data_IF_830718071161
#
_entry.id   IF_830718071161
#
_cell.length_a   1.000
_cell.length_b   1.000
_cell.length_c   1.000
_cell.angle_alpha   90.00
_cell.angle_beta   90.00
_cell.angle_gamma   90.00
#
_symmetry.space_group_name_H-M   'P 1'
#
loop_
_entity.id
_entity.type
_entity.pdbx_description
1 polymer ?
#
# COMPACT_ATOMS: atom_id res chain seq x y z
N UNK A 1 -39.93 44.24 -24.12
CA UNK A 1 -40.47 43.68 -22.84
C UNK A 1 -40.28 42.16 -22.58
N UNK A 2 -40.15 41.51 -24.20
CA UNK A 2 -40.14 40.04 -24.16
C UNK A 2 -38.10 40.16 -24.36
N UNK A 3 -37.51 41.41 -25.32
CA UNK A 3 -36.38 41.33 -24.70
C UNK A 3 -36.03 41.13 -23.72
N UNK A 4 -36.23 42.01 -23.22
CA UNK A 4 -35.65 41.70 -21.57
C UNK A 4 -36.09 40.44 -20.73
N UNK A 5 -37.41 40.09 -21.08
CA UNK A 5 -37.13 38.52 -20.33
C UNK A 5 -36.81 37.43 -21.11
N UNK A 6 -36.02 37.66 -22.18
CA UNK A 6 -35.57 36.63 -23.20
C UNK A 6 -33.27 36.67 -22.65
N UNK A 7 -33.68 38.24 -22.42
CA UNK A 7 -32.04 38.30 -21.56
C UNK A 7 -32.09 37.82 -19.95
N UNK A 8 -33.12 38.01 -19.64
CA UNK A 8 -32.97 37.29 -17.97
C UNK A 8 -33.32 35.92 -18.37
N UNK A 9 -33.65 35.47 -19.26
CA UNK A 9 -33.71 33.81 -19.16
C UNK A 9 -32.64 33.45 -19.46
N UNK A 10 -31.56 34.29 -20.35
CA UNK A 10 -30.32 33.57 -20.97
C UNK A 10 -29.45 33.84 -19.53
N UNK A 11 -29.52 34.83 -18.96
CA UNK A 11 -28.51 35.37 -17.82
C UNK A 11 -28.63 34.06 -16.69
N UNK A 12 -29.90 34.12 -16.56
CA UNK A 12 -30.54 32.68 -15.73
C UNK A 12 -29.70 31.14 -16.04
N UNK A 13 -30.30 30.89 -17.12
CA UNK A 13 -29.43 29.86 -17.74
C UNK A 13 -27.99 29.93 -17.85
N UNK A 14 -27.54 30.74 -17.89
CA UNK A 14 -25.96 30.81 -18.06
C UNK A 14 -25.53 30.84 -16.63
N UNK A 15 -25.91 31.35 -15.43
CA UNK A 15 -25.68 31.82 -14.01
C UNK A 15 -25.79 30.02 -13.75
N UNK A 16 -26.82 29.42 -14.21
CA UNK A 16 -27.43 27.71 -13.97
C UNK A 16 -25.90 26.76 -14.30
N UNK A 17 -25.81 27.31 -16.26
CA UNK A 17 -25.06 26.56 -16.49
C UNK A 17 -23.11 26.24 -16.00
N UNK A 18 -23.54 27.70 -15.39
CA UNK A 18 -22.10 28.13 -14.31
C UNK A 18 -21.87 27.32 -13.35
N UNK A 19 -22.90 26.99 -12.38
CA UNK A 19 -23.00 25.91 -11.49
C UNK A 19 -22.79 24.42 -11.78
N UNK A 20 -23.88 24.50 -12.84
CA UNK A 20 -23.33 23.17 -13.07
C UNK A 20 -21.68 22.19 -13.28
N UNK A 21 -21.29 23.84 -14.26
CA UNK A 21 -19.82 23.26 -14.94
C UNK A 21 -18.92 23.56 -13.61
N UNK A 22 -19.23 23.86 -12.73
CA UNK A 22 -18.54 24.43 -11.21
C UNK A 22 -18.87 22.78 -10.44
N UNK A 23 -19.90 22.24 -10.15
CA UNK A 23 -19.97 21.32 -9.66
C UNK A 23 -19.29 19.76 -10.31
N UNK A 24 -19.55 19.81 -11.70
CA UNK A 24 -18.96 19.06 -12.39
C UNK A 24 -17.77 18.99 -12.02
N UNK A 25 -16.97 20.01 -11.72
CA UNK A 25 -15.23 19.97 -11.94
C UNK A 25 -15.00 19.82 -10.68
N UNK A 26 -15.85 20.39 -9.54
CA UNK A 26 -15.43 19.94 -8.41
C UNK A 26 -15.76 18.39 -8.23
N UNK A 27 -16.92 17.43 -8.62
CA UNK A 27 -16.64 15.96 -8.18
C UNK A 27 -15.53 15.49 -8.73
N UNK A 28 -15.09 15.79 -10.31
CA UNK A 28 -13.69 15.34 -11.01
C UNK A 28 -13.15 15.41 -10.51
N UNK A 29 -12.51 16.65 -9.19
CA UNK A 29 -11.73 16.80 -8.53
C UNK A 29 -11.61 15.90 -7.36
N UNK A 30 -12.96 15.93 -6.79
CA UNK A 30 -12.75 15.12 -5.21
C UNK A 30 -12.48 13.56 -5.99
N UNK A 31 -12.77 13.22 -6.99
CA UNK A 31 -12.67 12.12 -7.45
C UNK A 31 -11.54 11.81 -7.56
N UNK A 32 -10.87 12.48 -8.06
CA UNK A 32 -9.33 12.42 -8.41
C UNK A 32 -8.45 12.52 -7.53
N UNK A 33 -8.92 13.29 -6.36
CA UNK A 33 -8.10 13.21 -5.05
C UNK A 33 -8.07 11.86 -3.99
N UNK A 34 -9.48 11.28 -4.64
CA UNK A 34 -9.58 10.00 -3.62
C UNK A 34 -9.31 8.79 -4.56
N UNK A 35 -9.11 8.63 -5.84
CA UNK A 35 -8.15 8.18 -6.55
C UNK A 35 -6.76 8.11 -6.01
N UNK A 36 -6.06 9.53 -6.31
CA UNK A 36 -5.09 9.01 -5.82
C UNK A 36 -4.62 8.82 -4.26
N UNK A 37 -5.32 9.51 -3.46
CA UNK A 37 -5.27 8.87 -2.20
C UNK A 37 -5.39 7.23 -1.82
N UNK A 38 -5.96 6.81 -2.80
CA UNK A 38 -6.06 5.12 -2.81
C UNK A 38 -4.87 4.77 -2.79
N UNK A 39 -3.97 5.09 -4.47
CA UNK A 39 -2.96 4.90 -5.11
C UNK A 39 -2.06 4.64 -4.10
N UNK A 40 -1.49 5.81 -3.32
CA UNK A 40 -1.19 6.32 -2.00
C UNK A 40 -0.86 5.23 -0.70
N UNK A 41 -2.47 4.71 -0.72
CA UNK A 41 -2.53 3.74 0.29
C UNK A 41 -2.06 2.30 0.34
N UNK A 42 -2.46 2.23 -1.41
CA UNK A 42 -2.34 1.00 -1.98
C UNK A 42 -0.42 0.63 -1.93
N UNK A 43 0.24 1.84 -2.42
CA UNK A 43 1.68 1.86 -2.28
C UNK A 43 2.15 1.46 -1.06
N UNK A 44 1.55 2.12 0.29
CA UNK A 44 2.05 2.55 1.55
C UNK A 44 1.75 0.83 2.12
N UNK A 45 0.81 0.52 1.80
CA UNK A 45 0.31 -0.99 2.17
C UNK A 45 0.91 -2.22 1.74
N UNK A 46 1.59 -2.04 0.48
CA UNK A 46 2.48 -3.00 -0.75
C UNK A 46 4.11 -2.83 0.52
N UNK A 47 3.88 -1.94 0.46
CA UNK A 47 5.81 -1.67 1.34
C UNK A 47 6.10 -2.08 2.43
N UNK A 48 4.86 -2.22 3.01
CA UNK A 48 4.92 -2.53 4.54
C UNK A 48 4.21 -3.92 4.17
N UNK A 49 4.12 -4.30 3.61
CA UNK A 49 3.84 -6.04 3.76
C UNK A 49 4.91 -6.91 3.08
N UNK A 50 5.84 -5.89 2.43
CA UNK A 50 7.60 -6.25 1.82
C UNK A 50 8.14 -6.13 3.39
N UNK A 51 8.22 -5.03 4.01
CA UNK A 51 8.90 -5.10 5.30
C UNK A 51 8.69 -6.10 5.80
N UNK A 52 7.24 -6.44 5.89
CA UNK A 52 6.71 -7.42 6.77
C UNK A 52 7.01 -8.70 6.63
N UNK A 53 7.30 -8.96 5.03
CA UNK A 53 7.56 -10.16 4.63
C UNK A 53 9.28 -10.45 4.74
N UNK A 54 9.71 -9.48 4.41
CA UNK A 54 11.75 -9.58 4.43
C UNK A 54 11.93 -9.80 6.42
N UNK A 55 11.41 -9.24 6.95
CA UNK A 55 10.85 -9.51 8.44
C UNK A 55 11.11 -10.99 8.98
N UNK A 56 9.80 -11.02 8.51
CA UNK A 56 9.66 -12.38 8.99
C UNK A 56 10.61 -13.75 8.24
N UNK A 57 10.94 -13.57 6.89
CA UNK A 57 12.30 -14.31 6.61
C UNK A 57 13.42 -13.94 7.35
N UNK A 58 13.80 -13.03 7.66
CA UNK A 58 14.96 -13.20 8.59
C UNK A 58 14.85 -13.46 9.95
N UNK A 59 13.44 -13.86 10.40
CA UNK A 59 13.61 -13.97 12.06
C UNK A 59 13.45 -15.56 12.24
N UNK A 60 13.04 -16.42 10.35
CA UNK A 60 13.23 -17.65 10.17
C UNK A 60 14.48 -17.99 10.69
N UNK A 61 14.31 -19.38 11.56
CA UNK A 61 15.84 -19.79 11.74
C UNK A 61 15.89 -20.76 10.72
N UNK A 62 17.54 -20.54 10.48
CA UNK A 62 18.18 -20.81 9.71
C UNK A 62 18.53 -22.17 10.27
N UNK A 63 18.29 -23.53 9.07
CA UNK A 63 18.35 -24.94 9.29
C UNK A 63 19.99 -24.94 9.00
N UNK A 64 20.82 -25.96 9.72
CA UNK A 64 22.38 -26.69 10.24
C UNK A 64 22.50 -26.81 8.86
N UNK A 65 23.89 -26.63 8.42
CA UNK A 65 24.51 -26.72 7.37
C UNK A 65 24.60 -28.61 7.38
N UNK A 66 25.24 -29.30 6.42
CA UNK A 66 25.64 -30.57 6.44
C UNK A 66 26.85 -30.36 7.92
N UNK A 67 28.01 -29.68 7.48
CA UNK A 67 29.12 -29.36 8.21
C UNK A 67 28.72 -29.26 9.30
N UNK A 68 27.74 -28.09 9.79
CA UNK A 68 27.42 -27.77 11.04
C UNK A 68 26.59 -29.37 11.91
N UNK A 69 26.12 -30.01 11.27
CA UNK A 69 25.43 -31.30 11.73
C UNK A 69 26.49 -32.73 12.31
N UNK A 70 27.64 -32.60 11.19
CA UNK A 70 28.40 -33.25 10.88
C UNK A 70 29.18 -32.85 12.73
N UNK A 71 29.49 -31.72 12.59
CA UNK A 71 30.69 -30.90 13.76
C UNK A 71 29.84 -31.65 15.05
N UNK A 72 28.37 -31.10 14.98
CA UNK A 72 27.75 -31.40 16.27
C UNK A 72 27.69 -32.88 16.78
N UNK A 73 27.93 -33.91 15.52
CA UNK A 73 27.69 -35.23 15.93
C UNK A 73 29.28 -35.65 16.34
N UNK A 74 29.74 -35.12 15.83
CA UNK A 74 31.30 -35.62 16.14
C UNK A 74 31.93 -34.97 17.83
N UNK A 75 31.44 -33.40 18.22
CA UNK A 75 31.33 -33.47 19.49
C UNK A 75 30.65 -34.12 20.26
N UNK A 76 29.55 -34.94 19.73
CA UNK A 76 28.47 -35.95 20.71
C UNK A 76 29.28 -37.15 21.29
N UNK A 77 30.00 -37.69 19.94
CA UNK A 77 30.56 -39.06 20.32
C UNK A 77 31.82 -38.35 20.44
N UNK A 78 32.48 -37.66 21.14
CA UNK A 78 34.02 -37.48 21.69
C UNK A 78 33.77 -37.33 23.54
N UNK A 79 32.39 -36.64 23.33
CA UNK A 79 31.75 -36.35 24.73
C UNK A 79 31.52 -37.54 25.74
N UNK A 80 30.80 -38.23 24.44
CA UNK A 80 30.85 -39.61 25.45
C UNK A 80 31.89 -40.59 25.07
N UNK A 81 32.95 -40.40 24.21
CA UNK A 81 33.85 -41.36 24.72
C UNK A 81 34.64 -40.81 25.98
N UNK A 82 34.82 -39.48 26.36
CA UNK A 82 35.62 -38.98 27.97
C UNK A 82 35.00 -39.38 28.76
N UNK A 83 33.34 -39.91 28.63
CA UNK A 83 33.15 -39.90 29.79
C UNK A 83 33.13 -41.70 29.94
N UNK A 84 33.75 -42.24 28.94
CA UNK A 84 33.81 -44.02 29.03
C UNK A 84 35.18 -43.96 30.16
N UNK A 85 35.96 -43.06 30.00
CA UNK A 85 37.36 -43.29 30.77
C UNK A 85 36.94 -43.02 32.54
#
# INVERSE_FOLDING_TARGET
ELAERAERQRQKEAGEAEKRAAAAAAREAAQAAMEQAQRYAAEAAAAAAEEARAAAEAALPKLPTAEELKAARDARYAARKARKR
#
